data_IF_774878606091
#
_entry.id   IF_774878606091
#
_cell.length_a   1.000
_cell.length_b   1.000
_cell.length_c   1.000
_cell.angle_alpha   90.00
_cell.angle_beta   90.00
_cell.angle_gamma   90.00
#
_symmetry.space_group_name_H-M   'P 1'
#
loop_
_entity.id
_entity.type
_entity.pdbx_description
1 polymer ?
#
# COMPACT_ATOMS: atom_id res chain seq x y z
N UNK A 1 0.36 -1.07 4.57
CA UNK A 1 0.47 -0.60 3.34
C UNK A 1 -0.72 -0.20 2.46
N UNK A 2 -0.91 1.13 2.22
CA UNK A 2 -2.16 1.42 1.42
C UNK A 2 -1.49 2.27 0.05
N UNK A 3 -2.10 2.03 -0.93
CA UNK A 3 -2.13 2.75 -2.26
C UNK A 3 -3.12 3.01 -3.11
N UNK A 4 -3.13 4.21 -4.12
CA UNK A 4 -4.10 4.96 -4.26
C UNK A 4 -3.92 4.33 -6.52
N UNK A 5 -4.84 4.32 -7.11
CA UNK A 5 -4.72 4.18 -8.51
C UNK A 5 -3.94 4.90 -9.41
N UNK A 6 -3.43 6.53 -8.43
CA UNK A 6 -2.46 7.18 -9.17
C UNK A 6 -1.21 7.13 -8.34
N UNK A 7 -0.82 6.06 -7.89
CA UNK A 7 0.42 5.41 -7.49
C UNK A 7 0.70 6.33 -5.88
N UNK A 8 0.05 6.74 -5.47
CA UNK A 8 0.44 7.33 -3.84
C UNK A 8 -0.01 6.12 -3.20
N UNK A 9 1.14 6.68 -2.44
CA UNK A 9 1.36 5.38 -1.18
C UNK A 9 1.67 5.95 -0.16
N UNK A 10 1.34 5.26 1.44
CA UNK A 10 2.17 4.81 2.69
C UNK A 10 1.63 4.00 3.38
N UNK A 11 2.56 3.55 4.54
CA UNK A 11 2.27 2.63 5.68
C UNK A 11 1.63 3.67 6.50
N UNK A 12 0.72 2.84 7.89
CA UNK A 12 0.08 3.14 8.68
C UNK A 12 0.19 1.84 9.69
N UNK A 13 0.96 2.29 11.03
CA UNK A 13 0.83 1.05 11.94
C UNK A 13 -0.55 0.50 12.35
N UNK A 14 -0.32 -0.77 12.70
CA UNK A 14 -1.53 -1.10 13.11
C UNK A 14 -2.68 -0.42 14.54
N UNK A 15 -1.61 0.36 15.17
CA UNK A 15 -2.32 0.50 16.58
C UNK A 15 -3.11 1.88 16.26
N UNK A 16 -3.08 2.66 14.82
CA UNK A 16 -3.90 3.81 14.32
C UNK A 16 -5.52 3.53 14.38
N UNK A 17 -5.60 2.20 13.70
CA UNK A 17 -6.71 1.46 14.13
C UNK A 17 -7.46 0.44 15.08
N UNK A 18 -7.94 1.35 15.94
CA UNK A 18 -8.53 0.91 16.86
C UNK A 18 -9.99 -0.20 16.86
N UNK A 19 -10.31 -0.70 17.72
CA UNK A 19 -11.36 -1.84 17.45
C UNK A 19 -12.33 -1.06 17.24
N UNK A 20 -13.44 -1.50 16.08
CA UNK A 20 -14.31 -0.78 15.95
C UNK A 20 -15.70 -1.92 15.81
N UNK A 21 -16.94 -1.60 16.22
CA UNK A 21 -18.01 -2.54 15.90
C UNK A 21 -18.45 -3.17 14.66
N UNK A 22 -18.91 -4.35 14.77
CA UNK A 22 -19.11 -4.57 13.33
C UNK A 22 -20.64 -3.99 12.63
N UNK A 23 -20.56 -3.48 11.13
CA UNK A 23 -21.81 -3.26 10.78
C UNK A 23 -21.87 -1.67 10.81
N UNK A 24 -20.70 -1.01 11.04
CA UNK A 24 -20.62 1.03 11.41
C UNK A 24 -19.83 0.70 9.56
N UNK A 25 -20.03 2.40 9.65
CA UNK A 25 -19.27 2.74 8.60
C UNK A 25 -17.73 2.70 8.41
N UNK A 26 -17.30 2.33 9.44
CA UNK A 26 -15.70 2.26 9.37
C UNK A 26 -14.79 3.36 9.74
N UNK A 27 -13.66 3.63 9.84
CA UNK A 27 -13.03 4.49 9.95
C UNK A 27 -12.52 4.88 8.53
N UNK A 28 -11.71 6.09 8.04
CA UNK A 28 -11.21 6.54 7.63
C UNK A 28 -9.62 6.21 7.61
N UNK A 29 -9.34 5.54 6.17
CA UNK A 29 -7.79 5.03 6.41
C UNK A 29 -6.92 5.59 5.33
N UNK A 30 -7.27 6.75 4.59
CA UNK A 30 -6.56 7.32 3.44
C UNK A 30 -7.70 8.55 3.07
N UNK A 31 -7.12 9.70 3.05
CA UNK A 31 -7.24 10.90 2.29
C UNK A 31 -7.41 10.54 0.94
N UNK A 32 -8.44 10.75 0.15
CA UNK A 32 -8.63 10.41 -1.23
C UNK A 32 -8.73 11.72 -1.65
N UNK A 33 -8.26 11.98 -3.10
CA UNK A 33 -8.64 12.94 -3.98
C UNK A 33 -8.88 12.80 -5.63
N UNK A 34 -8.91 13.82 -6.31
CA UNK A 34 -8.76 13.67 -7.78
C UNK A 34 -7.14 13.27 -8.12
N UNK A 35 -6.30 13.85 -7.22
CA UNK A 35 -4.92 13.49 -7.38
C UNK A 35 -4.22 11.97 -7.29
N UNK A 36 -4.70 11.44 -6.21
CA UNK A 36 -4.84 10.42 -5.83
C UNK A 36 -6.06 8.77 -6.89
N UNK A 37 -6.60 9.65 -7.38
CA UNK A 37 -7.72 8.32 -7.63
C UNK A 37 -8.60 7.52 -6.51
N UNK A 38 -9.22 6.34 -6.64
CA UNK A 38 -9.33 5.56 -5.79
C UNK A 38 -8.25 4.70 -4.85
N UNK A 39 -8.93 4.37 -4.14
CA UNK A 39 -7.58 3.28 -3.08
C UNK A 39 -8.00 2.13 -3.53
N UNK A 40 -6.80 1.86 -4.12
CA UNK A 40 -6.48 0.27 -4.85
C UNK A 40 -6.53 -0.99 -3.38
N UNK A 41 -5.86 -0.67 -2.45
CA UNK A 41 -6.31 -1.71 -1.87
C UNK A 41 -5.24 -1.12 -0.30
N UNK A 42 -5.19 -2.43 0.47
CA UNK A 42 -4.34 -1.93 1.73
C UNK A 42 -3.89 -3.51 2.20
N UNK A 43 -2.64 -3.53 2.25
CA UNK A 43 -1.54 -4.83 2.60
C UNK A 43 -1.04 -5.01 3.85
N UNK A 44 -1.32 -5.98 4.71
CA UNK A 44 -0.22 -6.00 5.70
C UNK A 44 0.70 -6.09 5.26
N UNK A 45 2.11 -5.46 5.86
CA UNK A 45 3.18 -5.75 5.95
C UNK A 45 4.18 -5.34 6.99
N UNK A 46 4.67 -6.26 7.25
CA UNK A 46 6.36 -5.68 7.99
C UNK A 46 7.71 -5.01 7.47
N UNK A 47 8.29 -4.68 8.37
CA UNK A 47 9.08 -3.35 8.33
C UNK A 47 10.32 -4.47 7.13
N UNK A 48 11.28 -3.97 6.65
CA UNK A 48 11.71 -4.69 5.84
C UNK A 48 11.43 -5.64 4.62
N UNK A 49 10.35 -6.12 4.48
CA UNK A 49 9.91 -6.64 3.62
C UNK A 49 9.43 -6.20 2.10
N UNK A 50 9.66 -6.38 0.75
CA UNK A 50 8.99 -6.05 -0.48
C UNK A 50 7.75 -6.50 -0.63
N UNK A 51 7.69 -5.18 -1.64
CA UNK A 51 6.39 -5.39 -2.15
C UNK A 51 6.38 -5.26 -3.86
N UNK A 52 5.70 -5.53 -5.02
CA UNK A 52 5.39 -5.22 -6.02
C UNK A 52 3.99 -4.79 -6.56
N UNK A 53 4.24 -3.15 -6.55
CA UNK A 53 3.31 -3.05 -7.79
C UNK A 53 3.27 -3.00 -8.84
N UNK A 54 1.70 -3.31 -9.37
CA UNK A 54 1.18 -4.04 -10.99
C UNK A 54 0.93 -3.05 -11.66
N UNK A 55 1.46 -2.28 -12.67
CA UNK A 55 0.16 -1.61 -13.01
C UNK A 55 -0.47 -1.83 -14.00
N UNK A 56 -1.91 -1.19 -14.72
CA UNK A 56 -2.60 -2.02 -15.39
C UNK A 56 -2.28 -1.38 -17.15
N UNK A 57 -0.97 -1.02 -17.24
CA UNK A 57 0.02 -1.30 -18.89
C UNK A 57 1.21 -2.32 -18.42
N UNK A 58 1.05 -3.56 -16.98
CA UNK A 58 1.98 -4.49 -16.88
C UNK A 58 3.28 -4.03 -16.60
N UNK A 59 3.41 -2.77 -16.13
CA UNK A 59 4.83 -2.25 -15.26
C UNK A 59 4.84 -2.98 -14.06
N UNK A 60 5.96 -3.77 -13.74
CA UNK A 60 6.59 -3.80 -12.26
C UNK A 60 7.17 -3.30 -11.59
N UNK A 61 6.78 -2.32 -10.57
CA UNK A 61 7.70 -2.07 -9.27
C UNK A 61 7.73 -2.53 -8.20
N UNK A 62 9.33 -2.54 -7.67
CA UNK A 62 9.50 -3.89 -6.48
C UNK A 62 9.91 -2.28 -5.37
N UNK A 63 9.01 -2.49 -4.08
CA UNK A 63 9.48 -1.30 -3.49
C UNK A 63 9.65 -2.12 -2.07
N UNK A 64 10.61 -1.79 -1.57
CA UNK A 64 11.23 -2.42 0.30
C UNK A 64 10.40 -1.26 1.07
N UNK A 65 9.22 -2.05 1.91
CA UNK A 65 8.53 -1.09 2.89
C UNK A 65 8.92 -0.12 3.84
N UNK A 66 10.18 0.35 4.29
CA UNK A 66 11.01 0.75 4.68
C UNK A 66 11.04 1.92 3.95
N UNK A 67 11.60 2.05 2.55
CA UNK A 67 11.45 3.15 1.96
C UNK A 67 10.17 3.80 1.78
N UNK A 68 8.95 3.59 2.16
CA UNK A 68 7.60 4.18 2.35
C UNK A 68 7.16 4.93 3.56
N UNK A 69 6.90 5.87 3.60
CA UNK A 69 6.67 6.43 4.88
C UNK A 69 5.91 5.98 6.09
N UNK A 70 5.99 6.12 7.12
CA UNK A 70 5.03 5.48 7.74
C UNK A 70 4.29 6.69 8.10
N UNK A 71 2.51 6.72 7.73
CA UNK A 71 1.53 8.18 8.43
C UNK A 71 -0.13 7.38 8.85
N UNK A 72 -0.62 8.47 9.73
CA UNK A 72 -1.59 8.66 10.37
C UNK A 72 -2.70 8.02 9.17
N UNK A 73 -3.46 7.68 10.03
CA UNK A 73 -4.73 6.80 8.99
C UNK A 73 -5.74 8.19 7.88
N UNK A 74 -5.87 9.13 8.43
CA UNK A 74 -6.09 10.06 7.70
C UNK A 74 -5.09 11.17 6.53
N UNK A 75 -3.90 11.03 6.33
CA UNK A 75 -2.73 11.35 5.81
C UNK A 75 -2.97 10.64 4.32
N UNK A 76 -2.72 11.43 3.43
CA UNK A 76 -2.91 11.21 1.97
C UNK A 76 -1.64 9.94 1.44
N UNK A 77 -0.21 10.21 2.11
CA UNK A 77 0.78 9.60 1.71
C UNK A 77 1.39 10.42 0.50
N UNK A 78 2.64 9.91 -0.26
CA UNK A 78 3.13 10.36 -0.95
C UNK A 78 3.25 9.37 -2.89
N UNK A 79 3.92 9.88 -3.31
CA UNK A 79 4.02 9.17 -4.89
C UNK A 79 5.38 7.99 -4.60
N UNK A 80 4.81 6.97 -4.76
CA UNK A 80 5.25 5.63 -4.33
C UNK A 80 6.08 5.49 -5.65
N UNK A 81 4.82 5.52 -6.83
CA UNK A 81 5.29 4.70 -7.96
C UNK A 81 4.82 5.61 -9.16
N UNK A 82 5.58 6.12 -10.33
CA UNK A 82 5.57 6.78 -10.92
C UNK A 82 4.88 6.34 -12.08
N UNK A 83 3.83 6.97 -12.91
CA UNK A 83 2.97 6.23 -14.09
C UNK A 83 3.03 6.70 -14.97
N UNK A 84 3.33 6.27 -16.41
CA UNK A 84 2.71 7.20 -18.01
C UNK A 84 1.68 7.78 -17.93
N UNK A 85 1.12 8.40 -18.52
CA UNK A 85 0.17 9.07 -18.71
C UNK A 85 -0.95 7.48 -19.33
N UNK A 86 -2.15 7.79 -18.23
CA UNK A 86 -2.81 7.11 -19.05
C UNK A 86 -3.06 5.61 -18.44
N UNK A 87 -1.84 5.38 -17.40
CA UNK A 87 -2.04 4.58 -16.49
C UNK A 87 -2.26 4.18 -15.35
N UNK A 88 -2.57 3.30 -14.42
CA UNK A 88 -2.92 3.56 -13.21
C UNK A 88 -2.69 2.13 -12.27
N UNK A 89 -2.39 1.98 -11.14
CA UNK A 89 -2.09 0.80 -10.09
C UNK A 89 -3.18 0.28 -9.83
N UNK A 90 -3.06 -1.28 -10.82
CA UNK A 90 -4.12 -2.57 -10.80
C UNK A 90 -3.82 -2.89 -9.55
N UNK A 91 -2.42 -3.61 -9.14
CA UNK A 91 -2.74 -4.57 -7.65
C UNK A 91 -1.27 -4.36 -7.29
N UNK A 92 -0.94 -5.00 -6.22
CA UNK A 92 0.06 -4.93 -5.12
C UNK A 92 -0.17 -6.56 -4.44
N UNK A 93 1.30 -7.17 -4.97
CA UNK A 93 1.53 -8.11 -3.88
C UNK A 93 2.56 -7.92 -3.07
N UNK A 94 2.40 -8.89 -1.93
CA UNK A 94 3.89 -8.85 -0.91
C UNK A 94 4.82 -10.09 -1.72
N UNK A 95 5.96 -9.87 -1.81
CA UNK A 95 7.10 -10.70 -2.07
C UNK A 95 7.08 -11.19 -0.73
N UNK A 96 6.75 -12.45 -0.75
CA UNK A 96 7.27 -13.49 0.43
C UNK A 96 8.81 -14.39 -0.18
N UNK A 97 9.72 -13.76 1.16
CA UNK A 97 10.89 -14.32 1.01
C UNK A 97 11.05 -15.67 1.52
N UNK A 98 11.12 -16.67 1.27
CA UNK A 98 10.97 -17.92 1.53
C UNK A 98 12.28 -17.81 2.41
N UNK A 99 12.38 -18.36 3.53
CA UNK A 99 12.97 -17.98 4.46
C UNK A 99 14.32 -19.55 4.34
N UNK A 100 15.15 -19.47 4.38
CA UNK A 100 16.30 -20.60 4.21
C UNK A 100 15.87 -21.68 5.36
N UNK A 101 14.95 -22.46 4.86
CA UNK A 101 14.22 -23.57 5.38
C UNK A 101 15.61 -24.18 6.39
N UNK A 102 15.84 -24.11 7.37
CA UNK A 102 16.35 -25.52 8.56
C UNK A 102 15.44 -26.82 7.82
N UNK A 103 16.82 -27.44 6.93
CA UNK A 103 16.01 -28.69 6.66
C UNK A 103 17.04 -29.84 8.07
N UNK A 104 15.90 -29.74 9.03
CA UNK A 104 15.90 -30.76 9.74
C UNK A 104 14.80 -31.87 9.45
#
# INVERSE_FOLDING_TARGET
FFISEQGIGKRTKYSEFTQHHRAGYGVRAMKLSNKTGKLVGAWGVADDQEIVVISSKGRMVRINTNEVSSLSRTATGYKVVRLDDGDFVADVSIVRTEGEGELD
#
